data_IF_491466070981
#
_entry.id   IF_491466070981
#
_cell.length_a   1.000
_cell.length_b   1.000
_cell.length_c   1.000
_cell.angle_alpha   90.00
_cell.angle_beta   90.00
_cell.angle_gamma   90.00
#
_symmetry.space_group_name_H-M   'P 1'
#
loop_
_entity.id
_entity.type
_entity.pdbx_description
1 polymer ?
#
# COMPACT_ATOMS: atom_id res chain seq x y z
N UNK A 1 -24.51 1.37 -8.48
CA UNK A 1 -22.99 1.83 -7.88
C UNK A 1 -22.73 0.70 -8.04
N UNK A 2 -21.21 0.35 -8.40
CA UNK A 2 -20.67 -0.81 -8.33
C UNK A 2 -19.90 -0.10 -6.50
N UNK A 3 -18.85 -1.37 -6.00
CA UNK A 3 -17.88 -2.03 -5.30
C UNK A 3 -16.78 -0.88 -5.43
N UNK A 4 -16.79 0.45 -4.70
CA UNK A 4 -15.39 0.62 -4.30
C UNK A 4 -14.31 0.65 -3.96
N UNK A 5 -13.17 0.96 -4.13
CA UNK A 5 -12.18 0.00 -2.95
C UNK A 5 -11.38 1.67 -3.15
N UNK A 6 -10.23 1.81 -2.15
CA UNK A 6 -8.91 2.69 -2.16
C UNK A 6 -7.49 1.27 -1.59
N UNK A 7 -6.52 2.13 -3.00
CA UNK A 7 -5.55 0.67 -2.95
C UNK A 7 -4.41 1.77 -2.47
N UNK A 8 -3.75 1.19 -1.45
CA UNK A 8 -2.28 1.75 -1.38
C UNK A 8 -1.08 0.93 -1.87
N UNK A 9 -0.14 1.09 -2.55
CA UNK A 9 1.09 0.62 -2.94
C UNK A 9 2.24 1.59 -2.46
N UNK A 10 3.24 0.58 -1.43
CA UNK A 10 4.27 1.27 -0.78
C UNK A 10 4.98 0.66 -1.57
N UNK A 11 6.69 1.47 -1.88
CA UNK A 11 7.55 1.40 -2.66
C UNK A 11 8.88 1.93 -1.72
N UNK A 12 9.84 0.82 -1.25
CA UNK A 12 10.94 1.41 -0.15
C UNK A 12 11.73 1.52 -1.51
N UNK A 13 12.65 2.42 -1.65
CA UNK A 13 13.93 2.26 -2.24
C UNK A 13 15.41 2.90 -1.22
N UNK A 14 15.79 1.45 -1.10
CA UNK A 14 16.94 1.54 -0.05
C UNK A 14 18.53 1.36 -0.74
N UNK A 15 19.37 2.04 -0.37
CA UNK A 15 20.56 2.11 -0.36
C UNK A 15 21.34 1.43 -1.27
N UNK A 16 20.85 0.10 -1.16
CA UNK A 16 21.43 -0.96 -1.73
C UNK A 16 20.90 -1.02 -3.26
N UNK A 17 19.62 -0.60 -3.72
CA UNK A 17 19.06 -0.56 -4.93
C UNK A 17 20.02 0.38 -6.18
N UNK A 18 20.88 -0.18 -6.23
CA UNK A 18 21.88 0.49 -7.61
C UNK A 18 21.60 0.06 -9.07
N UNK A 19 21.10 -0.46 -9.29
CA UNK A 19 20.56 -1.18 -10.74
C UNK A 19 19.30 0.16 -11.19
N UNK A 20 19.83 0.63 -12.14
CA UNK A 20 18.72 1.11 -13.16
C UNK A 20 17.84 0.09 -13.87
N UNK A 21 17.06 -0.29 -13.22
CA UNK A 21 16.44 -1.36 -14.17
C UNK A 21 14.86 -1.16 -14.48
N UNK A 22 14.82 0.47 -15.23
CA UNK A 22 13.93 1.04 -15.40
C UNK A 22 12.48 1.10 -14.83
N UNK A 23 10.94 1.09 -15.55
CA UNK A 23 9.87 0.83 -15.42
C UNK A 23 9.64 -0.96 -14.95
N UNK A 24 10.16 -1.63 -15.73
CA UNK A 24 10.26 -3.07 -15.98
C UNK A 24 10.19 -3.99 -14.67
N UNK A 25 10.52 -3.39 -13.57
CA UNK A 25 10.76 -4.04 -12.24
C UNK A 25 9.41 -3.44 -11.33
N UNK A 26 8.57 -2.37 -11.83
CA UNK A 26 7.43 -1.91 -11.06
C UNK A 26 6.01 -2.50 -11.63
N UNK A 27 6.03 -2.91 -13.13
CA UNK A 27 5.51 -4.52 -14.17
C UNK A 27 5.23 -5.55 -13.65
N UNK A 28 6.64 -5.65 -13.45
CA UNK A 28 6.62 -7.31 -13.06
C UNK A 28 6.75 -7.43 -11.33
N UNK A 29 6.95 -6.51 -10.40
CA UNK A 29 6.25 -6.84 -9.16
C UNK A 29 5.04 -6.62 -8.97
N UNK A 30 4.08 -5.28 -9.54
CA UNK A 30 2.92 -5.38 -9.60
C UNK A 30 2.04 -6.87 -10.41
N UNK A 31 2.55 -7.14 -11.34
CA UNK A 31 2.10 -8.46 -12.03
C UNK A 31 2.21 -9.91 -10.77
N UNK A 32 3.35 -9.76 -10.18
CA UNK A 32 3.71 -10.91 -9.27
C UNK A 32 2.46 -10.74 -7.75
N UNK A 33 2.69 -9.70 -7.35
CA UNK A 33 1.36 -9.08 -6.32
C UNK A 33 0.18 -9.65 -6.98
N UNK A 34 -0.56 -9.22 -7.89
CA UNK A 34 -2.01 -9.72 -7.87
C UNK A 34 -1.63 -10.68 -8.59
N UNK A 35 -0.73 -11.88 -8.95
CA UNK A 35 -0.92 -13.33 -8.96
C UNK A 35 -0.56 -14.15 -8.27
N UNK A 36 -0.16 -13.78 -6.96
CA UNK A 36 0.00 -14.21 -5.61
C UNK A 36 -1.28 -14.53 -4.80
N UNK A 37 -1.35 -15.27 -3.32
CA UNK A 37 -2.55 -15.24 -2.81
C UNK A 37 -2.43 -14.14 -1.83
N UNK A 38 -3.78 -12.96 -1.81
CA UNK A 38 -3.52 -12.21 -0.95
C UNK A 38 -3.12 -12.35 0.60
N UNK A 39 -2.78 -11.99 1.43
CA UNK A 39 -3.27 -11.78 2.95
C UNK A 39 -4.63 -11.05 3.74
N UNK A 40 -5.20 -11.54 4.53
CA UNK A 40 -6.34 -10.97 4.75
C UNK A 40 -6.49 -10.36 6.29
N UNK A 41 -6.80 -9.56 6.35
CA UNK A 41 -6.48 -8.49 7.57
C UNK A 41 -7.60 -8.02 8.16
N UNK A 42 -8.23 -8.25 9.61
CA UNK A 42 -9.42 -7.83 9.97
C UNK A 42 -9.32 -6.46 10.02
N UNK A 43 -8.12 -6.00 9.98
CA UNK A 43 -8.28 -4.31 10.73
C UNK A 43 -6.59 -4.46 9.39
N UNK A 44 -6.40 -2.40 9.66
CA UNK A 44 -5.80 -1.61 8.76
C UNK A 44 -4.33 -2.06 10.00
N UNK A 45 -4.48 -1.81 11.09
CA UNK A 45 -3.44 -2.02 11.97
C UNK A 45 -2.67 -3.03 11.59
N UNK A 46 -3.25 -4.28 11.57
CA UNK A 46 -3.27 -5.65 11.20
C UNK A 46 -2.07 -5.79 10.03
N UNK A 47 -2.50 -5.55 8.90
CA UNK A 47 -2.16 -5.41 7.81
C UNK A 47 -0.60 -4.15 7.88
N UNK A 48 -0.54 -3.22 8.27
CA UNK A 48 0.35 -2.22 8.87
C UNK A 48 1.65 -2.73 9.62
N UNK A 49 1.13 -3.69 10.76
CA UNK A 49 2.42 -4.56 11.82
C UNK A 49 2.88 -5.74 10.49
N UNK A 50 2.27 -6.15 9.56
CA UNK A 50 2.75 -7.88 9.04
C UNK A 50 3.73 -6.70 7.90
N UNK A 51 2.96 -5.49 6.95
CA UNK A 51 4.41 -4.89 6.40
C UNK A 51 4.97 -4.34 6.66
N UNK A 52 5.54 -3.46 8.48
CA UNK A 52 6.24 -3.38 8.83
C UNK A 52 7.91 -4.19 9.07
N UNK A 53 7.04 -5.38 9.16
CA UNK A 53 8.03 -6.64 8.97
C UNK A 53 8.92 -6.82 7.79
N UNK A 54 8.94 -6.10 6.89
CA UNK A 54 9.68 -6.01 5.64
C UNK A 54 10.08 -4.43 5.43
N UNK A 55 9.71 -3.57 5.72
CA UNK A 55 10.24 -1.96 5.55
C UNK A 55 10.53 -1.46 6.56
N UNK A 56 11.77 -0.83 6.02
CA UNK A 56 12.37 -0.05 7.25
C UNK A 56 11.84 1.32 7.63
N UNK A 57 11.34 1.62 6.96
CA UNK A 57 10.58 3.25 7.13
C UNK A 57 9.60 2.78 7.85
N UNK A 58 9.38 3.65 9.10
CA UNK A 58 8.38 3.36 10.26
C UNK A 58 6.76 3.57 9.63
N UNK A 59 6.06 3.09 10.06
CA UNK A 59 4.58 2.78 9.93
C UNK A 59 3.81 4.74 9.93
N UNK A 60 4.28 4.75 11.26
CA UNK A 60 3.95 6.71 11.68
C UNK A 60 4.72 7.23 10.24
N UNK A 61 5.77 7.61 9.90
CA UNK A 61 6.49 8.46 8.88
C UNK A 61 5.50 8.20 7.68
N UNK A 62 5.25 6.69 7.19
CA UNK A 62 4.25 6.01 6.31
C UNK A 62 3.09 7.83 6.04
N UNK A 63 2.52 6.89 7.10
CA UNK A 63 1.25 7.70 7.54
C UNK A 63 1.01 9.50 7.97
N UNK A 64 2.48 9.89 8.12
CA UNK A 64 2.25 11.37 8.38
C UNK A 64 2.40 11.75 6.88
N UNK A 65 3.10 10.54 5.48
CA UNK A 65 3.07 11.53 4.58
C UNK A 65 2.44 11.14 3.52
N UNK A 66 1.45 10.26 3.43
CA UNK A 66 0.16 9.60 2.66
C UNK A 66 -0.91 10.15 2.75
N UNK A 67 -1.27 11.05 1.78
CA UNK A 67 -2.98 11.64 1.66
C UNK A 67 -3.59 10.24 1.60
N UNK A 68 -2.91 9.16 1.05
CA UNK A 68 -4.38 8.03 1.05
C UNK A 68 -4.47 7.60 2.55
N UNK A 69 -3.82 7.33 3.11
CA UNK A 69 -3.67 6.84 5.24
C UNK A 69 -4.39 8.18 5.51
N UNK A 70 -4.43 9.95 5.15
CA UNK A 70 -4.60 10.56 5.75
C UNK A 70 -6.53 10.50 5.70
N UNK A 71 -7.02 10.13 4.57
CA UNK A 71 -8.19 9.94 3.91
C UNK A 71 -8.87 8.68 3.92
N UNK A 72 -8.27 8.22 4.28
CA UNK A 72 -9.06 6.37 4.57
C UNK A 72 -9.73 6.36 5.95
N UNK A 73 -11.16 5.96 5.69
CA UNK A 73 -12.20 5.88 6.13
C UNK A 73 -12.98 7.39 6.09
N UNK A 74 -12.63 8.41 5.89
CA UNK A 74 -13.55 9.60 4.99
C UNK A 74 -14.34 9.38 4.22
N UNK A 75 -14.32 8.72 3.27
CA UNK A 75 -15.31 8.33 2.31
C UNK A 75 -16.19 8.09 2.34
N UNK A 76 -17.48 8.86 2.47
CA UNK A 76 -18.73 8.71 2.68
C UNK A 76 -19.70 8.19 1.24
N UNK A 77 -20.39 7.35 1.56
CA UNK A 77 -21.30 6.92 0.94
C UNK A 77 -22.10 8.44 0.05
N UNK A 78 -22.52 8.26 -1.23
CA UNK A 78 -23.60 9.04 -1.65
C UNK A 78 -24.87 9.21 -1.18
N UNK A 79 -25.47 8.36 -0.09
CA UNK A 79 -26.75 8.21 0.58
C UNK A 79 -25.95 8.91 1.66
N UNK A 80 -24.78 9.52 2.34
CA UNK A 80 -25.01 9.96 3.60
C UNK A 80 -24.77 11.33 3.63
N UNK A 81 -25.37 12.06 2.66
CA UNK A 81 -25.33 13.38 2.05
C UNK A 81 -26.23 14.16 2.83
#
# INVERSE_FOLDING_TARGET
IKRQATIFIFREIRKEYYAPLGVGVVRETARRTFNSNPKHFDTIDEAFKDMQTRIEISMDEIKEKSWILENYGKQKSIFDF
#
